data_IF_150865779251
#
_entry.id   IF_150865779251
#
_cell.length_a   1.000
_cell.length_b   1.000
_cell.length_c   1.000
_cell.angle_alpha   90.00
_cell.angle_beta   90.00
_cell.angle_gamma   90.00
#
_symmetry.space_group_name_H-M   'P 1'
#
loop_
_entity.id
_entity.type
_entity.pdbx_description
1 polymer ?
#
# COMPACT_ATOMS: atom_id res chain seq x y z
N UNK A 1 2.06 -18.65 3.71
CA UNK A 1 2.59 -17.33 3.40
C UNK A 1 1.98 -16.42 3.05
N UNK A 2 2.13 -16.91 1.68
CA UNK A 2 1.76 -16.19 0.26
C UNK A 2 0.05 -16.30 0.38
N UNK A 3 -1.15 -16.85 0.67
CA UNK A 3 -2.12 -16.48 1.14
C UNK A 3 -2.41 -15.68 2.39
N UNK A 4 -2.15 -14.89 3.36
CA UNK A 4 -1.98 -13.84 3.69
C UNK A 4 -1.85 -12.67 3.04
N UNK A 5 -1.26 -12.36 2.31
CA UNK A 5 -1.26 -11.49 1.38
C UNK A 5 -2.33 -10.76 0.10
N UNK A 6 -3.59 -12.03 0.04
CA UNK A 6 -4.28 -11.51 -0.26
C UNK A 6 -5.73 -11.84 0.27
N UNK A 7 -5.86 -11.33 1.41
CA UNK A 7 -7.00 -11.20 2.80
C UNK A 7 -7.82 -10.14 2.45
N UNK A 8 -7.49 -9.07 1.68
CA UNK A 8 -7.85 -7.63 1.24
C UNK A 8 -8.03 -7.05 -0.08
N UNK A 9 -9.03 -6.97 -0.57
CA UNK A 9 -8.96 -5.90 -2.10
C UNK A 9 -8.03 -4.66 -1.52
N UNK A 10 -8.38 -3.77 -0.41
CA UNK A 10 -7.46 -3.17 -0.84
C UNK A 10 -6.18 -3.04 -0.89
N UNK A 11 -5.58 -4.38 0.00
CA UNK A 11 -4.09 -4.68 -0.20
C UNK A 11 -3.78 -5.19 -1.75
N UNK A 12 -4.63 -5.95 -2.42
CA UNK A 12 -4.23 -6.56 -3.39
C UNK A 12 -4.22 -5.15 -4.96
N UNK A 13 -4.92 -4.20 -4.68
CA UNK A 13 -5.21 -3.08 -5.34
C UNK A 13 -3.28 -2.64 -4.97
N UNK A 14 -3.44 -2.01 -3.90
CA UNK A 14 -2.04 -1.46 -3.70
C UNK A 14 -1.02 -2.76 -4.04
N UNK A 15 -0.67 -3.52 -4.28
CA UNK A 15 0.07 -4.41 -4.17
C UNK A 15 0.56 -4.58 -5.83
N UNK A 16 -0.87 -4.55 -6.68
CA UNK A 16 -0.95 -4.01 -8.05
C UNK A 16 -0.40 -3.00 -8.66
N UNK A 17 -0.80 -1.83 -8.04
CA UNK A 17 -0.24 -0.21 -7.83
C UNK A 17 0.85 -0.34 -8.22
N UNK A 18 2.10 -1.07 -7.04
CA UNK A 18 3.58 -0.78 -6.75
C UNK A 18 4.31 -1.51 -7.84
N UNK A 19 3.80 -2.87 -7.81
CA UNK A 19 4.26 -3.91 -9.37
C UNK A 19 4.13 -3.32 -10.64
N UNK A 20 2.97 -2.95 -10.91
CA UNK A 20 2.75 -2.16 -12.22
C UNK A 20 3.52 -0.82 -12.40
N UNK A 21 3.92 -0.14 -11.42
CA UNK A 21 4.66 1.40 -11.33
C UNK A 21 5.77 1.12 -10.05
N UNK A 22 6.56 0.52 -10.31
CA UNK A 22 7.68 0.26 -9.31
C UNK A 22 8.56 1.33 -9.14
N UNK A 23 8.83 2.27 -8.03
CA UNK A 23 9.37 2.95 -7.84
C UNK A 23 8.69 4.82 -8.10
N UNK A 24 7.55 4.50 -8.12
CA UNK A 24 6.93 5.23 -8.08
C UNK A 24 6.61 5.65 -6.22
N UNK A 25 6.36 7.00 -5.65
CA UNK A 25 6.09 7.00 -4.10
C UNK A 25 4.92 8.01 -4.43
N UNK A 26 3.72 7.74 -3.32
CA UNK A 26 2.61 7.94 -3.19
C UNK A 26 2.22 8.84 -1.63
N UNK A 27 1.98 9.68 -1.32
CA UNK A 27 0.86 9.75 -0.54
C UNK A 27 -0.41 9.18 0.22
N UNK A 28 -0.56 9.67 0.61
CA UNK A 28 -1.71 8.19 1.88
C UNK A 28 -3.33 8.69 1.00
N UNK A 29 -3.37 10.04 0.65
CA UNK A 29 -4.78 10.33 -0.03
C UNK A 29 -4.54 10.27 -1.50
N UNK A 30 -3.29 9.93 -2.26
CA UNK A 30 -3.46 9.37 -3.45
C UNK A 30 -3.56 8.65 -4.07
N UNK A 31 -3.05 7.47 -3.68
CA UNK A 31 -3.15 6.43 -3.20
C UNK A 31 -4.35 5.72 -2.61
N UNK A 32 -5.18 6.32 -1.94
CA UNK A 32 -6.16 5.80 -1.85
C UNK A 32 -7.48 6.37 -2.60
N UNK A 33 -7.27 7.23 -3.51
CA UNK A 33 -7.81 8.01 -4.71
C UNK A 33 -7.71 6.20 -6.02
N UNK A 34 -6.43 6.07 -5.85
CA UNK A 34 -6.21 5.08 -7.20
C UNK A 34 -6.60 3.47 -6.63
N UNK A 35 -6.72 3.48 -5.59
CA UNK A 35 -6.96 2.07 -4.92
C UNK A 35 -8.10 1.62 -4.79
N UNK A 36 -9.52 3.42 -4.59
CA UNK A 36 -11.04 3.09 -4.59
C UNK A 36 -10.76 2.70 -3.20
N UNK A 37 -10.24 3.11 -2.21
CA UNK A 37 -10.24 2.69 -0.77
C UNK A 37 -10.41 4.06 -0.05
N UNK A 38 -10.60 4.20 1.62
CA UNK A 38 -10.42 5.56 2.24
C UNK A 38 -8.52 5.04 2.98
N UNK A 39 -8.69 6.80 3.26
CA UNK A 39 -7.09 6.83 3.98
C UNK A 39 -6.96 6.31 4.63
N UNK A 40 -7.62 5.61 5.75
CA UNK A 40 -7.35 4.78 7.43
C UNK A 40 -7.33 3.21 6.90
N UNK A 41 -8.05 2.75 6.11
CA UNK A 41 -7.81 1.55 5.00
C UNK A 41 -6.07 1.44 4.59
N UNK A 42 -5.92 2.29 3.58
CA UNK A 42 -4.67 2.03 3.22
C UNK A 42 -3.78 2.23 3.88
N UNK A 43 -3.95 3.24 4.94
CA UNK A 43 -2.74 3.18 5.88
C UNK A 43 -2.22 2.12 6.74
N UNK A 44 -3.54 1.15 6.87
CA UNK A 44 -3.51 0.07 7.79
C UNK A 44 -2.80 -0.97 6.75
N UNK A 45 -3.11 -0.78 5.77
CA UNK A 45 -2.78 -2.05 4.90
C UNK A 45 -1.53 -2.11 4.14
N UNK A 46 -0.78 -0.73 4.52
CA UNK A 46 0.47 -0.53 3.80
C UNK A 46 1.71 -0.58 5.42
N UNK A 47 0.98 -0.51 6.35
CA UNK A 47 1.52 -1.28 7.91
C UNK A 47 1.85 -2.83 7.85
N UNK A 48 0.50 -3.34 7.01
CA UNK A 48 0.55 -4.56 6.90
C UNK A 48 1.68 -5.19 6.09
N UNK A 49 1.91 -4.38 4.81
CA UNK A 49 3.19 -4.40 4.28
C UNK A 49 4.22 -4.35 4.38
N UNK A 50 4.41 -3.14 4.97
CA UNK A 50 5.47 -3.20 5.58
C UNK A 50 6.26 -3.84 6.97
N UNK A 51 4.96 -4.38 7.94
CA UNK A 51 5.66 -5.47 8.78
C UNK A 51 6.19 -6.86 8.16
N UNK A 52 5.15 -6.89 6.81
CA UNK A 52 5.70 -8.34 6.18
C UNK A 52 7.31 -7.71 5.26
N UNK A 53 7.64 -6.97 5.13
CA UNK A 53 8.91 -6.43 4.53
C UNK A 53 8.69 -6.17 3.14
N UNK A 54 7.27 -6.00 2.46
CA UNK A 54 7.51 -6.01 1.13
C UNK A 54 7.09 -4.62 0.51
N UNK A 55 7.36 -3.44 1.82
CA UNK A 55 6.94 -2.19 1.11
C UNK A 55 8.01 -1.61 2.56
N UNK A 56 8.82 -0.27 1.94
CA UNK A 56 10.02 1.01 2.96
C UNK A 56 8.61 2.10 2.97
N UNK A 57 8.51 2.52 4.50
CA UNK A 57 7.64 4.03 4.74
C UNK A 57 9.10 4.90 4.61
N UNK A 58 9.04 6.23 3.75
CA UNK A 58 9.73 7.46 3.91
C UNK A 58 8.80 8.59 4.36
N UNK A 59 9.68 8.79 5.83
CA UNK A 59 9.20 10.09 5.94
C UNK A 59 9.70 11.53 5.58
N UNK A 60 9.12 12.15 4.56
CA UNK A 60 9.52 13.13 3.74
C UNK A 60 9.58 14.30 5.06
N UNK A 61 11.03 14.49 5.50
CA UNK A 61 10.92 15.26 6.39
C UNK A 61 10.61 17.22 5.56
N UNK A 62 9.82 17.83 6.08
CA UNK A 62 9.41 19.00 5.39
C UNK A 62 9.69 20.79 6.25
#
# INVERSE_FOLDING_TARGET
>A
MLERLFTSTTRVNILEEFLLNPGNEYHIRGLARIVNATPIYVQKELKNLESLGLLDSRKKET
#
